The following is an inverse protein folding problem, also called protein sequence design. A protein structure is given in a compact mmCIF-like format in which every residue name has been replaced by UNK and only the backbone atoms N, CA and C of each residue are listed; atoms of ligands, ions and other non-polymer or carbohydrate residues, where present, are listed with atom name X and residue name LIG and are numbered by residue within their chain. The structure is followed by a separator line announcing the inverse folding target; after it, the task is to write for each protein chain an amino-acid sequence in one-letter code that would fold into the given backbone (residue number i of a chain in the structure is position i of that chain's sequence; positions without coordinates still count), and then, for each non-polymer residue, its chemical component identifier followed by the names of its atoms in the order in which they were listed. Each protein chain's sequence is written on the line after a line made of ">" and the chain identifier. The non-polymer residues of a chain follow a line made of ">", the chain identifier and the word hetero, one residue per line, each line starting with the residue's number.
data_IF_435745485044
#
_entry.id   IF_435745485044
#
_cell.length_a   1.000
_cell.length_b   1.000
_cell.length_c   1.000
_cell.angle_alpha   90.00
_cell.angle_beta   90.00
_cell.angle_gamma   90.00
#
_symmetry.space_group_name_H-M   'P 1'
#
loop_
_entity.id
_entity.type
_entity.pdbx_description
1 polymer ?
#
# COMPACT_ATOMS: atom_id res chain seq x y z
N UNK A 1 0.42 -14.75 16.93
CA UNK A 1 0.72 -13.67 16.60
C UNK A 1 1.01 -12.95 15.54
N UNK A 2 2.23 -12.96 15.19
CA UNK A 2 2.68 -12.52 13.42
C UNK A 2 1.80 -12.80 13.13
N UNK A 3 1.37 -13.96 12.80
CA UNK A 3 0.43 -14.53 11.50
C UNK A 3 -1.47 -13.98 11.96
N UNK A 4 -2.04 -13.42 12.89
CA UNK A 4 -3.31 -12.88 13.50
C UNK A 4 -2.75 -11.10 12.67
N UNK A 5 -1.64 -10.84 13.28
CA UNK A 5 -1.34 -9.61 12.78
C UNK A 5 -1.07 -9.28 11.48
N UNK A 6 -0.54 -10.08 10.46
CA UNK A 6 -1.02 -9.86 9.27
C UNK A 6 -2.14 -10.32 8.59
N UNK A 7 -2.95 -10.37 9.10
CA UNK A 7 -4.47 -11.10 8.75
C UNK A 7 -4.99 -9.99 8.72
N UNK A 8 -5.35 -9.22 9.72
CA UNK A 8 -5.38 -7.76 10.52
C UNK A 8 -5.10 -6.86 9.66
N UNK A 9 -3.91 -6.92 9.21
CA UNK A 9 -3.71 -5.46 7.91
C UNK A 9 -4.22 -6.22 7.08
N UNK A 10 -4.13 -6.86 6.47
CA UNK A 10 -4.33 -7.16 4.81
C UNK A 10 -5.64 -6.85 5.16
N UNK A 11 -7.00 -7.11 5.91
CA UNK A 11 -7.81 -7.14 6.39
C UNK A 11 -8.32 -5.60 5.96
N UNK A 12 -7.50 -4.42 6.31
CA UNK A 12 -8.06 -3.56 6.24
C UNK A 12 -7.39 -2.88 5.14
N UNK A 13 -6.32 -3.22 4.47
CA UNK A 13 -5.65 -3.16 3.29
C UNK A 13 -6.83 -3.65 2.01
N UNK A 14 -7.84 -4.12 2.35
CA UNK A 14 -8.53 -4.65 1.27
C UNK A 14 -9.68 -3.97 1.44
N UNK A 15 -10.31 -3.10 3.05
CA UNK A 15 -11.05 -2.25 3.10
C UNK A 15 -10.20 -0.91 2.78
N UNK A 16 -10.00 -0.68 2.55
CA UNK A 16 -9.10 0.41 1.95
C UNK A 16 -8.96 0.85 0.51
N UNK A 17 -8.29 -0.51 0.24
CA UNK A 17 -8.70 -0.35 -1.58
C UNK A 17 -10.25 -0.71 -1.90
N UNK A 18 -11.38 -1.06 -1.33
CA UNK A 18 -12.56 -0.59 -1.68
C UNK A 18 -12.59 0.78 -1.57
N UNK A 19 -12.45 1.42 -0.62
CA UNK A 19 -12.06 3.34 -0.78
C UNK A 19 -11.38 3.86 -2.17
N UNK A 20 -10.36 3.09 -2.49
CA UNK A 20 -10.01 3.63 -3.46
C UNK A 20 -10.43 3.35 -5.00
N UNK A 21 -10.66 2.24 -5.10
CA UNK A 21 -11.97 2.23 -5.95
C UNK A 21 -12.80 3.31 -6.05
N UNK A 22 -13.77 3.65 -5.17
CA UNK A 22 -14.63 4.52 -5.11
C UNK A 22 -14.04 6.07 -5.53
N UNK A 23 -13.22 6.17 -5.20
CA UNK A 23 -11.95 7.71 -4.86
C UNK A 23 -11.71 7.51 -6.56
N UNK A 24 -11.71 6.67 -7.39
CA UNK A 24 -10.28 6.74 -8.68
C UNK A 24 -11.83 7.92 -9.23
N UNK A 25 -12.82 8.01 -9.35
CA UNK A 25 -13.73 9.00 -9.95
C UNK A 25 -12.67 10.59 -10.25
N UNK A 26 -12.70 10.66 -11.38
CA UNK A 26 -11.89 11.90 -11.93
C UNK A 26 -12.56 13.23 -11.34
N UNK A 27 -14.08 13.32 -10.81
CA UNK A 27 -13.87 14.53 -10.07
C UNK A 27 -13.73 14.18 -8.60
N UNK A 28 -13.00 13.27 -8.05
CA UNK A 28 -12.29 13.54 -6.55
C UNK A 28 -11.14 13.90 -7.03
N UNK A 29 -10.04 15.04 -6.11
CA UNK A 29 -9.12 15.09 -5.91
C UNK A 29 -8.15 13.99 -6.39
N UNK A 30 -6.77 14.25 -7.23
CA UNK A 30 -5.47 13.17 -7.01
C UNK A 30 -5.63 12.73 -5.54
N UNK A 31 -5.10 13.61 -5.00
CA UNK A 31 -4.93 13.67 -3.41
C UNK A 31 -5.63 13.20 -2.56
N UNK A 32 -6.65 12.96 -2.42
CA UNK A 32 -7.55 12.37 -1.85
C UNK A 32 -7.67 10.70 -1.87
N UNK A 33 -7.25 10.28 -3.50
CA UNK A 33 -7.27 8.82 -4.21
C UNK A 33 -6.14 8.18 -3.59
N UNK A 34 -5.21 9.13 -4.29
CA UNK A 34 -3.66 8.91 -3.98
C UNK A 34 -3.07 9.13 -2.29
N UNK A 35 -3.41 9.39 -1.41
CA UNK A 35 -3.78 9.08 -0.21
C UNK A 35 -4.45 8.04 0.18
N UNK A 36 -5.24 7.67 0.04
CA UNK A 36 -5.99 6.16 -0.04
C UNK A 36 -5.22 5.40 -0.39
N UNK A 37 -5.02 5.20 -2.00
CA UNK A 37 -3.94 3.81 -2.37
C UNK A 37 -2.46 3.73 -1.50
N UNK A 38 -2.19 5.23 -1.00
CA UNK A 38 -0.96 4.96 0.10
C UNK A 38 -0.74 4.19 0.81
N UNK A 39 -2.70 4.39 1.73
CA UNK A 39 -2.93 3.65 2.85
C UNK A 39 -2.91 1.74 2.83
N UNK A 40 -3.98 2.03 0.96
CA UNK A 40 -3.77 0.16 0.96
C UNK A 40 -1.97 -0.33 0.50
N UNK A 41 -1.66 -0.01 0.25
CA UNK A 41 -0.28 -0.54 -0.10
C UNK A 41 0.79 -0.32 1.04
N UNK A 42 0.25 0.83 1.91
CA UNK A 42 1.34 0.58 3.49
C UNK A 42 1.10 -0.72 4.11
N UNK A 43 -0.67 -0.90 4.30
CA UNK A 43 -1.40 -2.00 5.15
C UNK A 43 -0.60 -3.46 4.22
N UNK A 44 -0.57 -3.56 3.23
CA UNK A 44 -0.63 -4.77 2.31
C UNK A 44 1.42 -5.35 2.78
N UNK A 45 2.08 -3.63 2.51
CA UNK A 45 3.19 -4.23 3.20
C UNK A 45 3.80 -4.63 4.82
N UNK A 46 2.71 -3.85 4.96
CA UNK A 46 2.85 -4.73 7.03
C UNK A 46 2.34 -5.50 7.25
N UNK A 47 1.46 -6.19 6.14
CA UNK A 47 0.95 -7.11 6.17
C UNK A 47 1.69 -8.44 5.91
N UNK A 48 2.28 -8.07 4.84
CA UNK A 48 3.99 -9.02 4.32
C UNK A 48 5.07 -8.99 5.48
N UNK A 49 5.51 -7.98 6.21
CA UNK A 49 6.19 -7.87 7.22
C UNK A 49 5.51 -9.28 7.98
N UNK A 50 4.96 -8.72 8.73
CA UNK A 50 4.30 -9.86 9.68
C UNK A 50 4.32 -11.41 9.09
N UNK A 51 4.16 -11.54 8.11
CA UNK A 51 4.17 -12.89 7.71
C UNK A 51 5.10 -13.37 7.35
N UNK A 52 6.01 -12.25 7.33
CA UNK A 52 7.83 -13.24 7.49
C UNK A 52 8.15 -13.08 8.72
N UNK A 53 7.31 -12.63 9.67
CA UNK A 53 7.86 -13.06 11.53
C UNK A 53 8.54 -11.77 11.45
N UNK A 54 8.66 -10.43 10.81
CA UNK A 54 9.00 -9.13 10.85
C UNK A 54 8.36 -8.25 12.05
N UNK A 55 8.48 -7.24 12.88
CA UNK A 55 7.91 -6.21 12.96
C UNK A 55 7.82 -4.88 12.25
N UNK A 56 6.77 -4.61 11.69
CA UNK A 56 7.18 -3.25 10.77
C UNK A 56 6.82 -2.19 11.43
N UNK A 57 8.35 -1.50 10.97
CA UNK A 57 8.24 0.01 11.96
C UNK A 57 7.33 0.88 11.50
N UNK A 58 7.04 1.69 12.64
CA UNK A 58 5.85 2.63 12.56
C UNK A 58 6.20 3.95 11.74
N UNK A 59 5.96 3.47 10.37
CA UNK A 59 6.29 4.94 9.70
C UNK A 59 4.82 4.92 8.46
N UNK A 60 4.66 5.77 7.55
CA UNK A 60 4.18 5.92 6.80
C UNK A 60 4.59 6.07 5.26
N UNK A 61 5.77 5.92 5.22
CA UNK A 61 7.07 5.87 4.17
C UNK A 61 7.31 4.51 3.64
N UNK A 62 6.48 4.47 2.28
CA UNK A 62 6.67 2.61 1.90
C UNK A 62 7.78 2.76 1.07
N UNK A 63 8.72 4.00 1.31
CA UNK A 63 10.32 3.29 0.49
C UNK A 63 10.89 2.60 1.81
N UNK A 64 10.75 2.76 3.32
CA UNK A 64 11.52 2.61 4.00
C UNK A 64 10.56 0.70 4.19
N UNK A 65 9.56 0.84 4.16
CA UNK A 65 9.17 -0.52 4.03
C UNK A 65 9.64 -1.10 3.00
N UNK A 66 9.58 -0.83 1.77
CA UNK A 66 10.01 -1.98 0.74
C UNK A 66 11.50 -1.94 1.03
N UNK A 67 12.08 -1.17 1.13
CA UNK A 67 13.99 -1.48 2.31
C UNK A 67 13.91 -2.29 3.12
N UNK A 68 12.76 -2.43 4.26
CA UNK A 68 12.70 -3.61 5.26
C UNK A 68 12.45 -4.80 4.36
N UNK A 69 11.46 -5.18 3.04
CA UNK A 69 11.28 -6.15 2.95
C UNK A 69 12.53 -6.81 2.24
N UNK A 70 13.35 -6.23 1.91
CA UNK A 70 14.30 -6.64 0.92
C UNK A 70 15.43 -6.85 1.84
N UNK A 71 15.57 -6.37 3.25
CA UNK A 71 16.40 -6.66 3.73
C UNK A 71 16.42 -8.05 4.27
N UNK A 72 15.15 -8.61 4.41
CA UNK A 72 14.39 -9.99 5.04
C UNK A 72 14.08 -10.77 4.21
N UNK A 73 14.52 -10.35 2.93
CA UNK A 73 15.02 -11.61 1.76
C UNK A 73 13.59 -11.68 0.54
N UNK A 74 12.43 -10.99 0.68
CA UNK A 74 11.41 -10.78 0.24
C UNK A 74 11.75 -10.23 -1.47
N UNK A 75 11.07 -10.99 -2.09
CA UNK A 75 10.96 -10.01 -3.99
C UNK A 75 10.20 -9.46 -4.42
N UNK A 76 10.72 -7.74 -4.02
CA UNK A 76 9.21 -6.41 -3.89
C UNK A 76 9.36 -5.96 -5.44
N UNK A 77 9.94 -6.50 -6.14
CA UNK A 77 10.57 -6.10 -8.09
C UNK A 77 9.07 -5.98 -8.73
N UNK A 78 8.06 -6.45 -8.78
CA UNK A 78 7.28 -6.35 -9.53
C UNK A 78 6.25 -5.36 -8.53
N UNK A 79 6.83 -4.66 -7.56
CA UNK A 79 5.74 -3.81 -6.72
C UNK A 79 6.46 -2.34 -6.05
N UNK A 80 7.49 -2.65 -6.52
CA UNK A 80 8.26 -1.53 -6.03
C UNK A 80 8.17 0.00 -6.68
N UNK A 81 7.21 -0.10 -7.46
CA UNK A 81 6.91 1.29 -8.37
C UNK A 81 6.08 1.89 -7.38
N UNK A 82 5.20 1.17 -6.82
CA UNK A 82 4.22 1.82 -5.72
C UNK A 82 4.49 2.84 -4.57
N UNK A 83 6.19 2.74 -4.50
CA UNK A 83 6.83 3.84 -3.17
C UNK A 83 6.46 5.20 -3.44
N UNK A 84 5.99 5.35 -4.87
CA UNK A 84 5.66 6.76 -5.23
C UNK A 84 4.93 7.28 -4.56
N UNK A 85 3.68 6.37 -4.56
CA UNK A 85 2.89 6.64 -3.22
C UNK A 85 2.81 7.55 -1.66
N UNK A 86 4.50 7.46 -1.55
CA UNK A 86 4.68 8.10 -0.30
C UNK A 86 4.44 9.41 -0.29
N UNK A 87 4.55 10.10 -1.55
CA UNK A 87 4.67 11.76 -1.48
C UNK A 87 2.95 12.04 -1.18
N UNK A 88 1.67 11.32 -0.85
CA UNK A 88 0.56 11.62 -0.91
C UNK A 88 0.13 11.40 0.49
N UNK A 89 0.66 10.87 1.18
CA UNK A 89 0.90 10.69 2.49
C UNK A 89 1.67 11.95 3.92
N UNK A 90 2.83 12.96 2.93
CA UNK A 90 3.13 13.48 3.68
C UNK A 90 3.70 15.01 2.70
N UNK A 91 3.46 15.13 1.43
CA UNK A 91 3.86 16.37 1.17
C UNK A 91 2.42 16.68 0.99
N UNK A 92 1.65 16.12 -0.28
CA UNK A 92 0.54 16.56 -1.02
C UNK A 92 -0.75 16.22 -0.10
N UNK A 93 -0.65 15.62 0.82
CA UNK A 93 -2.14 15.58 1.91
C UNK A 93 -2.33 17.28 2.80
N UNK A 94 -1.01 18.23 2.68
CA UNK A 94 -1.15 19.36 3.31
C UNK A 94 -1.01 20.34 2.55
N UNK A 95 -1.25 20.11 0.97
CA UNK A 95 -0.88 21.03 -0.24
C UNK A 95 -2.53 21.58 -0.42
N UNK A 96 -3.24 22.77 -0.53
CA UNK A 96 -4.14 22.90 -1.18
C UNK A 96 -4.72 23.04 -2.21
N UNK A 97 -3.23 22.97 -3.13
CA UNK A 97 -3.65 23.13 -4.38
C UNK A 97 -2.49 22.78 -4.81
N UNK A 98 -2.10 21.15 -4.89
CA UNK A 98 -1.20 20.45 -5.62
C UNK A 98 -0.83 19.93 -7.26
N UNK A 99 0.07 19.87 -7.70
CA UNK A 99 -0.21 19.90 -9.09
C UNK A 99 -0.29 18.44 -9.36
N UNK A 100 -1.32 18.21 -10.08
CA UNK A 100 -1.44 16.62 -10.37
C UNK A 100 -0.69 16.18 -10.72
N UNK A 101 -0.11 15.05 -10.30
CA UNK A 101 0.60 13.95 -11.17
C UNK A 101 0.53 13.38 -12.25
N UNK A 102 -1.17 13.40 -12.68
CA UNK A 102 -1.36 12.60 -13.98
C UNK A 102 -1.51 10.81 -14.27
N UNK A 103 -1.50 10.54 -12.85
CA UNK A 103 -1.77 9.42 -12.72
C UNK A 103 -2.71 8.36 -13.47
N UNK A 104 -2.83 7.71 -14.08
CA UNK A 104 -3.56 6.82 -14.85
C UNK A 104 -4.49 5.43 -13.69
N UNK A 105 -5.84 6.24 -13.05
CA UNK A 105 -6.24 5.61 -11.37
C UNK A 105 -6.24 4.44 -11.66
N UNK A 106 -7.11 3.82 -12.39
CA UNK A 106 -7.49 2.73 -12.50
C UNK A 106 -5.64 1.52 -13.32
N UNK A 107 -4.87 2.20 -13.44
CA UNK A 107 -4.16 1.40 -13.53
C UNK A 107 -2.81 1.22 -12.21
N UNK A 108 -2.99 2.34 -11.70
CA UNK A 108 -2.58 2.33 -10.50
C UNK A 108 -3.36 1.18 -9.07
N UNK A 109 -4.30 1.21 -9.28
CA UNK A 109 -5.77 0.67 -8.38
C UNK A 109 -5.21 -1.02 -8.73
N UNK A 110 -5.29 -1.28 -10.15
CA UNK A 110 -4.96 -2.54 -10.41
C UNK A 110 -3.37 -2.82 -9.57
N UNK A 111 -2.63 -2.29 -9.50
CA UNK A 111 -1.01 -2.71 -9.26
C UNK A 111 -1.17 -2.59 -7.61
N UNK A 112 -1.97 -1.84 -6.91
CA UNK A 112 -2.41 -2.24 -5.61
C UNK A 112 -3.13 -3.07 -5.20
N UNK A 113 -4.13 -3.63 -6.20
CA UNK A 113 -4.68 -4.79 -5.94
C UNK A 113 -4.02 -5.92 -5.86
N UNK A 114 -3.03 -6.30 -7.10
CA UNK A 114 -2.07 -6.90 -7.69
C UNK A 114 -1.28 -7.47 -6.54
N UNK A 115 -1.12 -6.31 -5.28
CA UNK A 115 -0.04 -6.21 -4.05
C UNK A 115 -0.83 -7.14 -2.93
N UNK A 116 -2.16 -6.71 -2.66
CA UNK A 116 -2.71 -7.25 -1.98
C UNK A 116 -2.71 -8.69 -2.30
N UNK A 117 -3.56 -8.76 -3.37
CA UNK A 117 -3.79 -10.44 -3.18
C UNK A 117 -2.42 -11.24 -3.73
N UNK A 118 -1.05 -10.51 -3.94
CA UNK A 118 -0.02 -11.47 -3.19
C UNK A 118 0.40 -11.82 -2.17
N UNK A 119 0.63 -10.33 -1.77
CA UNK A 119 0.16 -11.27 0.33
C UNK A 119 -1.31 -11.90 0.86
N UNK A 120 -1.92 -11.79 0.48
CA UNK A 120 -3.07 -12.65 0.91
C UNK A 120 -2.57 -14.06 0.56
N UNK A 121 -2.14 -14.88 -0.80
CA UNK A 121 -1.49 -15.87 -1.25
C UNK A 121 -0.41 -16.30 -0.34
N UNK A 122 0.22 -15.88 0.20
CA UNK A 122 1.41 -15.60 1.25
C UNK A 122 0.95 -16.10 2.32
N UNK A 123 0.21 -15.45 3.21
CA UNK A 123 -0.69 -15.78 4.39
C UNK A 123 -1.31 -16.59 3.85
N UNK A 124 -2.02 -16.81 3.08
CA UNK A 124 -2.98 -18.45 3.07
C UNK A 124 -2.14 -19.52 2.77
N UNK A 125 -1.05 -19.22 2.14
CA UNK A 125 0.19 -20.21 1.86
C UNK A 125 0.88 -21.05 3.03
N UNK A 126 0.70 -19.72 4.14
CA UNK A 126 1.82 -20.13 5.49
C UNK A 126 0.34 -20.76 6.17
N UNK A 127 -0.48 -20.71 6.16
CA UNK A 127 -1.38 -21.19 6.95
C UNK A 127 -1.74 -22.76 7.03
#
# INVERSE_FOLDING_TARGET
>A
MAEADARSMLTIARRDLKAAWILQDASIAEVSWGFQVQQVVEKALKAWLFQLGDSPPFTHDLVVLFKRLLRVGADVEAHRDLARFTDFAVQFRYDAEPEPMGLDRAEWLQRAEQLVEHVASLIGAGS
#
